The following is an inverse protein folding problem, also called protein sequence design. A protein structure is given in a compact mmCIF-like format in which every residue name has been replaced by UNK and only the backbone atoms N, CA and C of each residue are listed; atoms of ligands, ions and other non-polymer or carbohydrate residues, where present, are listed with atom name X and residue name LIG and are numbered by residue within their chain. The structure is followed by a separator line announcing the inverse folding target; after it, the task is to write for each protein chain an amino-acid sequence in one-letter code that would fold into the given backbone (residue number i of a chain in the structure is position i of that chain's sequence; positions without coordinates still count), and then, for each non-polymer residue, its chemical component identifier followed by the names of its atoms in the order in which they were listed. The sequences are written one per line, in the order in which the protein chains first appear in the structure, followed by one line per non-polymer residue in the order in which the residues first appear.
data_IF_986842826820
#
_entry.id   IF_986842826820
#
_cell.length_a   1.000
_cell.length_b   1.000
_cell.length_c   1.000
_cell.angle_alpha   90.00
_cell.angle_beta   90.00
_cell.angle_gamma   90.00
#
_symmetry.space_group_name_H-M   'P 1'
#
loop_
_entity.id
_entity.type
_entity.pdbx_description
1 polymer ?
#
# COMPACT_ATOMS: atom_id res chain seq x y z
N UNK A 1 -10.36 39.61 12.91
CA UNK A 1 -10.04 38.76 12.30
C UNK A 1 -9.27 37.20 12.43
N UNK A 2 -9.74 36.48 12.93
CA UNK A 2 -9.43 35.50 13.34
C UNK A 2 -9.09 34.76 12.64
N UNK A 3 -7.63 33.97 13.15
CA UNK A 3 -7.05 33.08 12.53
C UNK A 3 -7.38 31.72 12.16
N UNK A 4 -7.29 31.06 11.13
CA UNK A 4 -7.54 29.79 11.17
C UNK A 4 -6.87 28.81 11.68
N UNK A 5 -7.58 27.98 12.62
CA UNK A 5 -7.27 27.35 13.28
C UNK A 5 -6.02 26.14 12.68
N UNK A 6 -4.42 26.59 13.38
CA UNK A 6 -3.81 25.21 12.94
C UNK A 6 -4.04 24.10 12.20
N UNK A 7 -3.58 23.79 11.23
CA UNK A 7 -4.65 22.39 9.99
C UNK A 7 -4.34 21.14 10.63
N UNK A 8 -3.42 21.20 11.85
CA UNK A 8 -3.42 20.23 12.53
C UNK A 8 -4.28 19.85 13.71
N UNK A 9 -4.82 21.00 13.95
CA UNK A 9 -5.98 20.48 15.13
C UNK A 9 -7.22 20.43 14.52
N UNK A 10 -7.81 20.61 13.43
CA UNK A 10 -8.68 20.37 12.15
C UNK A 10 -8.55 18.56 12.32
N UNK A 11 -7.67 18.45 11.74
CA UNK A 11 -7.48 16.64 11.83
C UNK A 11 -7.77 15.87 12.64
N UNK A 12 -6.90 16.21 14.31
CA UNK A 12 -7.34 15.60 15.55
C UNK A 12 -8.70 15.55 15.26
N UNK A 13 -9.08 17.06 15.37
CA UNK A 13 -11.05 16.62 15.78
C UNK A 13 -11.71 15.59 14.31
N UNK A 14 -11.52 15.78 13.43
CA UNK A 14 -12.45 14.81 12.31
C UNK A 14 -11.90 13.41 13.34
N UNK A 15 -10.09 12.85 13.24
CA UNK A 15 -9.87 11.96 13.73
C UNK A 15 -10.55 11.10 14.94
N UNK A 16 -10.80 12.21 15.73
CA UNK A 16 -11.69 11.80 17.13
C UNK A 16 -13.28 11.83 16.65
N UNK A 17 -13.76 12.48 16.06
CA UNK A 17 -15.21 12.17 15.59
C UNK A 17 -15.40 11.07 14.77
N UNK A 18 -14.53 11.09 13.84
CA UNK A 18 -14.74 9.10 13.41
C UNK A 18 -14.65 8.48 14.34
N UNK A 19 -13.56 8.16 15.11
CA UNK A 19 -13.25 7.30 16.30
C UNK A 19 -14.73 7.58 16.54
N UNK A 20 -15.56 8.49 17.10
CA UNK A 20 -16.56 8.23 18.09
C UNK A 20 -17.97 7.56 17.28
N UNK A 21 -17.95 8.11 16.03
CA UNK A 21 -18.79 7.68 14.51
C UNK A 21 -18.71 5.99 15.15
N UNK A 22 -17.49 5.21 15.16
CA UNK A 22 -17.19 3.54 14.76
C UNK A 22 -17.30 3.13 16.38
N UNK A 23 -18.43 4.13 17.21
CA UNK A 23 -18.51 3.27 18.91
C UNK A 23 -17.00 3.57 19.42
N UNK A 24 -15.86 3.99 19.15
CA UNK A 24 -15.29 4.28 20.09
C UNK A 24 -15.26 5.40 21.15
N UNK A 25 -16.06 6.20 21.79
CA UNK A 25 -16.45 7.11 22.29
C UNK A 25 -16.31 6.82 23.98
N UNK A 26 -17.01 5.10 24.01
CA UNK A 26 -16.71 5.10 25.06
C UNK A 26 -14.89 5.13 25.99
N UNK A 27 -13.90 4.58 24.82
CA UNK A 27 -12.40 4.73 24.99
C UNK A 27 -12.12 5.97 25.79
N UNK A 28 -12.53 6.99 24.86
CA UNK A 28 -11.93 8.33 24.57
C UNK A 28 -12.68 9.00 26.51
N UNK A 29 -13.79 8.58 27.05
CA UNK A 29 -14.44 9.02 28.12
C UNK A 29 -13.86 7.94 29.41
N UNK A 30 -13.42 6.77 29.34
CA UNK A 30 -13.22 6.01 29.94
C UNK A 30 -11.75 6.71 30.27
N UNK A 31 -10.89 6.76 29.65
CA UNK A 31 -9.53 7.52 29.58
C UNK A 31 -9.23 9.02 29.51
N UNK A 32 -10.20 9.68 29.86
CA UNK A 32 -10.14 11.16 30.21
C UNK A 32 -9.88 11.93 29.25
N UNK A 33 -10.60 11.06 27.51
CA UNK A 33 -9.70 11.77 26.61
C UNK A 33 -10.86 12.82 25.88
N UNK A 34 -12.11 13.14 26.94
CA UNK A 34 -13.74 14.03 26.18
C UNK A 34 -13.11 15.66 25.71
N UNK A 35 -12.00 16.22 25.77
CA UNK A 35 -11.51 17.10 25.66
C UNK A 35 -11.37 17.31 24.10
N UNK A 36 -11.15 15.82 23.36
CA UNK A 36 -11.14 15.88 22.06
C UNK A 36 -12.17 15.19 21.54
N UNK A 37 -13.01 15.22 21.95
CA UNK A 37 -15.01 14.66 21.49
C UNK A 37 -15.87 15.89 21.63
N UNK A 38 -15.80 16.56 22.11
CA UNK A 38 -17.37 16.86 22.74
C UNK A 38 -17.86 16.24 23.82
N UNK A 39 -19.42 17.12 24.02
CA UNK A 39 -19.87 16.10 24.71
C UNK A 39 -21.25 15.12 24.38
N UNK A 40 -21.28 15.24 22.83
CA UNK A 40 -22.62 14.10 22.55
C UNK A 40 -22.17 12.82 21.65
N UNK A 41 -21.48 12.09 22.24
CA UNK A 41 -21.09 11.16 21.93
C UNK A 41 -21.96 9.53 22.74
N UNK A 42 -22.76 9.09 21.87
CA UNK A 42 -23.59 8.16 22.30
C UNK A 42 -22.51 7.01 22.29
N UNK A 43 -22.92 6.59 23.94
CA UNK A 43 -22.75 5.00 24.20
C UNK A 43 -22.68 3.88 23.54
N UNK A 44 -22.23 3.52 22.46
CA UNK A 44 -22.15 2.35 22.19
C UNK A 44 -21.86 1.10 22.77
N UNK A 45 -22.12 0.09 23.56
CA UNK A 45 -22.06 -0.96 24.34
C UNK A 45 -21.56 -2.14 23.32
N UNK A 46 -20.45 -2.39 22.54
CA UNK A 46 -20.16 -3.39 21.62
C UNK A 46 -19.69 -4.79 21.73
N UNK A 47 -20.19 -5.56 21.28
CA UNK A 47 -20.07 -7.00 21.34
C UNK A 47 -18.62 -7.48 20.93
N UNK A 48 -18.04 -8.38 21.53
CA UNK A 48 -16.47 -8.11 21.36
C UNK A 48 -16.34 -8.27 19.67
N UNK A 49 -17.52 -9.23 18.82
CA UNK A 49 -17.53 -9.37 17.69
C UNK A 49 -17.32 -8.12 16.65
N UNK A 50 -18.03 -6.81 16.90
CA UNK A 50 -18.00 -6.14 15.87
C UNK A 50 -16.96 -5.30 16.45
N UNK A 51 -15.75 -5.20 16.88
CA UNK A 51 -14.90 -4.31 16.98
C UNK A 51 -14.03 -4.45 16.08
N UNK A 52 -13.90 -5.33 15.10
CA UNK A 52 -12.94 -5.46 14.17
C UNK A 52 -13.72 -4.87 13.08
N UNK A 53 -14.84 -5.38 13.09
CA UNK A 53 -15.56 -4.43 11.89
C UNK A 53 -15.45 -2.96 12.09
N UNK A 54 -15.63 -2.27 13.26
CA UNK A 54 -15.41 -0.63 13.34
C UNK A 54 -14.20 -0.26 13.15
N UNK A 55 -13.17 -0.80 13.88
CA UNK A 55 -12.10 -0.59 13.43
C UNK A 55 -11.47 -0.50 12.17
N UNK A 56 -12.15 -1.48 11.04
CA UNK A 56 -11.92 -1.53 10.17
C UNK A 56 -12.30 -0.33 9.70
N UNK A 57 -13.60 -0.20 9.50
CA UNK A 57 -14.43 1.27 8.89
C UNK A 57 -14.54 2.36 9.58
N UNK A 58 -13.62 2.52 10.21
CA UNK A 58 -12.58 3.88 10.90
C UNK A 58 -11.51 4.24 10.03
N UNK A 59 -10.60 2.99 9.99
CA UNK A 59 -9.37 3.18 9.25
C UNK A 59 -9.59 3.48 8.05
N UNK A 60 -10.35 2.83 7.44
CA UNK A 60 -10.91 3.33 6.06
C UNK A 60 -11.46 4.47 5.61
N UNK A 61 -12.48 5.03 6.62
CA UNK A 61 -13.04 6.53 6.45
C UNK A 61 -12.00 7.37 7.16
N UNK A 62 -11.18 7.23 7.56
CA UNK A 62 -10.18 8.07 7.91
C UNK A 62 -8.65 8.01 6.76
N UNK A 63 -8.77 7.30 5.85
CA UNK A 63 -8.12 7.02 4.72
C UNK A 63 -6.94 6.47 3.95
N UNK A 64 -5.87 6.81 3.03
CA UNK A 64 -5.10 6.00 2.67
C UNK A 64 -4.12 5.52 3.52
N UNK A 65 -3.44 6.16 3.94
CA UNK A 65 -2.65 6.40 5.07
C UNK A 65 -2.92 5.11 6.50
N UNK A 66 -4.54 5.68 6.86
CA UNK A 66 -5.29 4.65 7.52
C UNK A 66 -4.86 3.12 7.61
N UNK A 67 -5.88 3.19 6.51
CA UNK A 67 -5.71 1.94 5.79
C UNK A 67 -4.45 0.98 5.07
N UNK A 68 -3.13 1.84 5.50
CA UNK A 68 -1.99 0.84 5.20
C UNK A 68 -1.70 0.80 6.71
N UNK A 69 -1.80 1.49 7.47
CA UNK A 69 -1.56 1.59 9.03
C UNK A 69 -2.38 -0.06 9.41
N UNK A 70 -3.82 -0.27 8.81
CA UNK A 70 -4.62 -1.39 9.17
C UNK A 70 -4.09 -2.24 8.84
N UNK A 71 -3.47 -2.39 7.27
CA UNK A 71 -2.91 -3.39 6.63
C UNK A 71 -1.96 -3.98 7.58
N UNK A 72 -0.93 -3.35 7.67
CA UNK A 72 0.43 -3.34 8.40
C UNK A 72 0.08 -3.99 10.19
N UNK A 73 -0.90 -3.38 11.07
CA UNK A 73 -1.88 -4.17 11.85
C UNK A 73 -2.29 -5.27 11.87
N UNK A 74 -2.74 -5.80 10.58
CA UNK A 74 -3.25 -7.03 10.27
C UNK A 74 -1.96 -8.26 10.18
N UNK A 75 -1.01 -7.99 10.16
CA UNK A 75 0.37 -8.73 9.87
C UNK A 75 1.03 -9.16 11.53
N UNK A 76 0.17 -8.58 12.76
CA UNK A 76 0.62 -8.35 13.32
C UNK A 76 0.00 -9.81 14.77
N UNK A 77 0.13 -10.78 14.57
CA UNK A 77 -1.08 -11.17 15.86
C UNK A 77 -0.40 -11.49 17.34
N UNK A 78 1.01 -10.57 17.22
CA UNK A 78 1.86 -10.21 18.63
C UNK A 78 1.05 -8.98 18.87
N UNK A 79 0.33 -8.35 18.45
CA UNK A 79 0.01 -7.07 18.72
C UNK A 79 -2.06 -6.78 18.78
N UNK A 80 -2.49 -7.48 18.08
CA UNK A 80 -4.16 -7.48 17.67
C UNK A 80 -4.37 -9.30 17.70
N UNK A 81 -6.03 -9.21 18.41
CA UNK A 81 -6.62 -10.63 18.83
C UNK A 81 -6.85 -10.83 17.22
N UNK A 82 -6.97 -12.47 16.99
CA UNK A 82 -7.22 -13.35 15.74
C UNK A 82 -8.35 -12.68 15.48
N UNK A 83 -9.70 -12.32 15.64
CA UNK A 83 -10.70 -11.63 15.50
C UNK A 83 -10.73 -9.78 14.63
N UNK A 84 -9.87 -9.65 14.94
CA UNK A 84 -9.66 -7.97 14.44
C UNK A 84 -8.88 -8.67 13.63
N UNK A 85 -7.94 -8.81 13.59
CA UNK A 85 -6.86 -9.19 12.14
C UNK A 85 -7.80 -9.88 11.17
N UNK A 86 -8.59 -10.60 11.47
CA UNK A 86 -9.59 -10.98 10.29
C UNK A 86 -10.46 -9.88 9.27
N UNK A 87 -10.94 -8.94 10.41
CA UNK A 87 -11.66 -7.78 9.89
C UNK A 87 -10.72 -6.77 8.97
N UNK A 88 -9.56 -6.79 9.60
CA UNK A 88 -8.48 -5.39 8.67
C UNK A 88 -7.68 -6.10 7.55
N UNK A 89 -7.74 -7.31 7.32
CA UNK A 89 -7.56 -8.10 6.37
C UNK A 89 -8.54 -8.06 4.96
N UNK A 90 -9.66 -7.33 5.58
CA UNK A 90 -10.29 -7.26 4.47
C UNK A 90 -10.29 -5.72 3.82
N UNK A 91 -9.04 -4.82 4.39
CA UNK A 91 -9.13 -3.48 3.96
C UNK A 91 -8.54 -3.87 2.67
N UNK A 92 -8.94 -2.99 1.73
CA UNK A 92 -8.98 -2.63 0.46
C UNK A 92 -7.89 -1.58 0.32
N UNK A 93 -6.44 -1.72 -0.84
CA UNK A 93 -6.22 -0.12 -1.42
C UNK A 93 -7.11 0.26 -2.49
N UNK A 94 -8.52 -0.39 -3.12
CA UNK A 94 -9.43 0.63 -3.90
C UNK A 94 -9.27 1.70 -3.88
N UNK A 95 -8.81 2.62 -4.42
CA UNK A 95 -8.64 4.20 -4.41
C UNK A 95 -9.70 5.19 -5.51
N UNK A 96 -10.49 5.63 -5.61
CA UNK A 96 -10.69 6.50 -7.09
C UNK A 96 -9.64 7.18 -7.12
N UNK A 97 -9.36 6.97 -8.49
CA UNK A 97 -8.05 7.35 -9.37
C UNK A 97 -8.35 8.95 -9.45
N UNK A 98 -6.81 9.56 -9.02
CA UNK A 98 -6.92 10.86 -9.88
C UNK A 98 -6.75 11.24 -11.31
N UNK A 99 -7.26 12.68 -11.59
CA UNK A 99 -7.33 13.13 -13.13
C UNK A 99 -6.06 12.65 -13.79
N UNK A 100 -6.35 12.79 -15.30
CA UNK A 100 -5.23 12.50 -15.76
C UNK A 100 -4.27 13.84 -15.90
N UNK A 101 -4.76 14.61 -15.71
CA UNK A 101 -4.27 16.60 -15.48
C UNK A 101 -3.03 16.43 -14.65
N UNK A 102 -3.67 16.14 -13.42
CA UNK A 102 -2.56 15.99 -11.96
C UNK A 102 -1.46 14.76 -12.69
N UNK A 103 -1.56 13.47 -12.50
CA UNK A 103 -0.91 12.61 -13.13
C UNK A 103 0.21 13.39 -14.37
N UNK A 104 -0.30 14.20 -15.48
CA UNK A 104 0.85 14.69 -16.14
C UNK A 104 1.41 15.85 -15.28
N UNK A 105 0.91 16.59 -14.61
CA UNK A 105 1.44 17.34 -13.33
C UNK A 105 2.88 16.91 -12.84
N UNK A 106 2.48 15.75 -12.37
CA UNK A 106 3.71 14.86 -11.13
C UNK A 106 4.44 14.37 -12.05
N UNK A 107 4.00 14.23 -13.51
CA UNK A 107 5.11 13.54 -14.38
C UNK A 107 5.92 14.65 -14.82
N UNK A 108 5.77 15.68 -15.19
CA UNK A 108 6.59 16.97 -15.74
C UNK A 108 7.37 17.40 -14.39
N UNK A 109 6.63 17.36 -13.40
CA UNK A 109 7.64 18.07 -12.29
C UNK A 109 8.94 16.98 -12.36
N UNK A 110 8.47 16.31 -12.28
CA UNK A 110 9.16 14.70 -11.52
C UNK A 110 10.23 14.72 -12.94
N UNK A 111 10.12 14.41 -14.25
CA UNK A 111 11.00 14.17 -15.25
C UNK A 111 11.69 15.78 -16.17
N UNK A 112 11.46 16.67 -15.57
CA UNK A 112 11.08 17.98 -16.16
C UNK A 112 10.60 18.08 -17.78
N UNK A 113 10.29 17.06 -18.10
CA UNK A 113 9.13 17.52 -19.43
C UNK A 113 7.98 16.96 -19.96
N UNK A 114 6.65 17.72 -20.48
CA UNK A 114 5.81 17.80 -21.12
C UNK A 114 5.04 15.95 -21.15
N UNK A 115 4.60 15.72 -20.86
CA UNK A 115 3.84 13.95 -21.77
C UNK A 115 4.01 13.21 -22.79
N UNK A 116 3.59 14.81 -23.36
CA UNK A 116 3.58 14.09 -24.92
C UNK A 116 4.81 14.52 -25.38
N UNK A 117 6.19 14.69 -25.04
CA UNK A 117 7.36 14.82 -25.26
C UNK A 117 8.22 13.69 -24.71
N UNK A 118 8.15 12.83 -23.40
CA UNK A 118 8.19 11.77 -22.61
C UNK A 118 8.08 10.66 -23.72
N UNK A 119 6.84 10.39 -24.12
CA UNK A 119 5.99 9.35 -24.40
C UNK A 119 4.80 9.75 -26.03
N UNK A 120 5.16 8.78 -26.70
CA UNK A 120 4.59 8.95 -28.25
C UNK A 120 3.03 8.58 -27.64
N UNK A 121 2.79 8.04 -26.86
CA UNK A 121 1.24 7.36 -26.55
C UNK A 121 1.40 7.54 -25.05
N UNK A 122 0.34 7.95 -24.08
CA UNK A 122 0.12 7.83 -22.69
C UNK A 122 -1.57 7.83 -22.51
N UNK A 123 -1.99 6.51 -22.42
CA UNK A 123 -3.06 6.48 -21.97
C UNK A 123 -3.74 6.97 -20.52
N UNK A 124 -5.05 7.92 -20.71
CA UNK A 124 -4.98 8.85 -19.76
C UNK A 124 -6.00 7.90 -18.91
N UNK A 125 -6.63 7.01 -18.84
CA UNK A 125 -7.39 5.92 -17.88
C UNK A 125 -6.55 5.33 -17.09
N UNK A 126 -6.43 4.77 -15.92
CA UNK A 126 -5.13 4.27 -15.17
C UNK A 126 -5.47 3.03 -15.18
N UNK A 127 -4.31 2.06 -15.46
CA UNK A 127 -5.01 0.60 -15.60
C UNK A 127 -5.49 0.08 -14.24
N UNK A 128 -4.21 0.79 -13.07
CA UNK A 128 -4.81 0.13 -11.82
C UNK A 128 -4.84 1.59 -10.72
N UNK A 129 -5.47 1.81 -9.24
CA UNK A 129 -5.10 2.89 -8.59
C UNK A 129 -5.00 2.12 -7.49
N UNK A 130 -4.13 2.61 -6.74
CA UNK A 130 -3.85 2.43 -5.20
C UNK A 130 -3.94 3.52 -4.53
N UNK A 131 -3.79 3.62 -3.15
CA UNK A 131 -3.71 4.40 -2.11
C UNK A 131 -2.73 6.00 -2.19
N UNK A 132 -1.52 5.20 -2.87
CA UNK A 132 -0.46 6.27 -2.71
C UNK A 132 -0.22 6.53 -4.71
N UNK A 133 -1.20 5.92 -5.31
CA UNK A 133 -0.83 6.14 -6.70
C UNK A 133 -1.62 5.67 -7.61
N UNK A 134 -1.44 5.70 -9.03
CA UNK A 134 -1.87 4.97 -10.03
C UNK A 134 -0.80 4.43 -10.83
N UNK A 135 -1.25 3.67 -11.84
CA UNK A 135 -0.68 3.00 -13.39
C UNK A 135 -1.23 3.35 -14.53
N UNK A 136 -0.48 4.05 -15.01
CA UNK A 136 -1.19 4.36 -16.75
C UNK A 136 -0.03 3.29 -17.60
N UNK A 137 -0.88 2.71 -18.74
CA UNK A 137 -0.09 2.28 -20.18
C UNK A 137 0.51 3.66 -20.70
N UNK A 138 1.70 3.49 -21.42
CA UNK A 138 2.18 4.28 -22.22
C UNK A 138 3.61 3.34 -23.32
N UNK A 139 3.97 4.37 -24.58
CA UNK A 139 4.50 3.91 -25.26
C UNK A 139 5.46 5.32 -24.93
N UNK A 140 6.95 4.25 -25.40
CA UNK A 140 8.06 5.50 -24.88
C UNK A 140 8.85 5.61 -26.90
N UNK A 141 9.81 6.69 -27.16
CA UNK A 141 9.71 7.33 -28.30
C UNK A 141 10.48 5.98 -29.16
N UNK A 142 10.66 4.94 -28.78
CA UNK A 142 11.40 3.95 -29.22
C UNK A 142 10.24 2.59 -29.42
N UNK A 143 9.11 3.05 -29.65
CA UNK A 143 7.93 1.80 -29.73
C UNK A 143 7.52 0.97 -28.86
N UNK A 144 8.20 0.83 -27.47
CA UNK A 144 8.10 0.14 -26.47
C UNK A 144 6.72 0.38 -25.53
N UNK A 145 5.84 -0.53 -25.28
CA UNK A 145 5.05 -0.54 -24.03
C UNK A 145 5.64 -0.11 -23.03
N UNK A 146 5.41 0.65 -21.81
CA UNK A 146 5.42 0.56 -20.63
C UNK A 146 4.39 0.99 -19.53
N UNK A 147 4.74 0.72 -18.34
CA UNK A 147 3.60 0.57 -17.16
C UNK A 147 4.24 1.71 -16.69
N UNK A 148 3.96 3.23 -16.13
CA UNK A 148 4.03 4.28 -15.56
C UNK A 148 3.17 4.41 -14.40
N UNK A 149 4.04 4.29 -13.03
CA UNK A 149 3.35 4.25 -12.17
C UNK A 149 3.35 5.24 -11.75
N UNK A 150 2.52 6.39 -11.21
CA UNK A 150 2.91 7.88 -10.85
C UNK A 150 2.52 8.27 -9.49
N UNK A 151 2.86 8.71 -8.65
CA UNK A 151 2.60 9.11 -7.04
C UNK A 151 1.15 9.75 -7.20
N UNK A 152 0.05 9.79 -6.45
CA UNK A 152 -0.63 10.78 -6.24
C UNK A 152 -0.73 12.05 -5.46
N UNK A 153 -0.58 12.90 -6.08
CA UNK A 153 -0.38 14.66 -5.89
C UNK A 153 -0.66 14.76 -4.03
N UNK A 154 0.28 15.20 -3.59
CA UNK A 154 -0.32 15.77 -1.62
C UNK A 154 0.43 14.59 -0.95
N UNK A 155 0.15 13.14 -1.64
CA UNK A 155 0.63 12.27 -0.60
C UNK A 155 1.50 12.48 0.46
N UNK A 156 2.64 12.52 0.26
CA UNK A 156 3.58 12.76 0.89
C UNK A 156 3.48 14.14 2.19
N UNK A 157 3.11 14.60 2.08
CA UNK A 157 2.21 15.36 2.42
C UNK A 157 1.52 15.35 3.67
N UNK A 158 0.17 14.58 3.48
CA UNK A 158 -0.86 13.98 4.07
C UNK A 158 -0.45 13.05 4.97
N UNK A 159 0.57 11.97 4.09
CA UNK A 159 1.13 10.81 4.89
C UNK A 159 1.97 11.41 6.28
N UNK A 160 2.55 12.33 5.95
CA UNK A 160 3.52 13.33 7.23
C UNK A 160 2.60 13.57 7.71
N UNK A 161 1.63 14.32 8.07
CA UNK A 161 0.43 14.77 8.48
C UNK A 161 -0.02 13.94 9.59
N UNK A 162 -0.68 13.01 9.11
CA UNK A 162 -1.23 11.42 9.73
C UNK A 162 -0.40 11.13 10.93
N UNK A 163 1.17 10.69 9.87
CA UNK A 163 2.14 10.33 11.34
C UNK A 163 2.39 11.03 12.20
N UNK A 164 2.39 12.34 12.15
CA UNK A 164 2.41 13.30 13.44
C UNK A 164 1.31 13.23 14.32
N UNK A 165 0.01 12.93 14.18
CA UNK A 165 -1.18 12.69 15.02
C UNK A 165 -0.95 11.11 15.24
N UNK A 166 -0.71 10.16 14.50
CA UNK A 166 -0.29 8.64 15.20
C UNK A 166 0.62 8.79 16.37
N UNK A 167 1.65 9.44 15.98
CA UNK A 167 2.65 9.93 17.23
C UNK A 167 2.40 10.69 18.34
N UNK A 168 1.49 11.69 18.41
CA UNK A 168 0.32 12.11 19.46
C UNK A 168 -0.63 11.15 20.18
N UNK A 169 -1.19 10.48 18.94
CA UNK A 169 -1.86 9.18 19.08
C UNK A 169 -1.18 8.27 20.33
N UNK A 170 -0.26 7.89 20.01
CA UNK A 170 0.95 6.72 20.92
C UNK A 170 1.08 7.61 22.06
N UNK A 171 1.65 8.69 21.99
CA UNK A 171 1.97 9.45 22.98
C UNK A 171 0.86 9.63 24.04
N UNK A 172 -0.54 10.28 24.06
CA UNK A 172 -1.36 9.97 24.73
C UNK A 172 -1.81 8.86 25.21
N UNK A 173 -1.60 7.74 24.26
CA UNK A 173 -1.86 6.21 25.15
C UNK A 173 -1.20 5.69 25.88
N UNK A 174 -0.30 5.77 25.84
CA UNK A 174 0.65 5.40 26.64
C UNK A 174 0.77 6.47 28.27
N UNK A 175 0.23 7.44 27.93
CA UNK A 175 0.57 8.23 29.65
C UNK A 175 -1.07 8.40 30.05
N UNK A 176 -2.21 7.96 29.54
CA UNK A 176 -3.52 7.93 29.60
C UNK A 176 -4.44 6.33 29.57
N UNK A 177 -3.94 5.28 28.97
CA UNK A 177 -4.16 3.58 28.49
C UNK A 177 -3.52 2.97 29.38
N UNK A 178 -3.79 2.85 31.06
CA UNK A 178 -3.33 1.34 31.21
C UNK A 178 -2.83 0.35 30.57
N UNK A 179 -4.22 -0.01 30.37
CA UNK A 179 -4.73 -1.25 29.45
C UNK A 179 -3.98 -1.47 27.99
N UNK A 180 -2.76 -0.50 28.27
CA UNK A 180 -2.13 -0.71 26.47
C UNK A 180 -0.72 -0.69 26.96
N UNK A 181 -0.05 -0.93 28.30
CA UNK A 181 1.03 -0.55 28.74
C UNK A 181 2.05 -1.62 28.10
N UNK A 182 1.45 -2.82 27.74
CA UNK A 182 2.50 -4.10 27.08
C UNK A 182 2.47 -3.54 25.56
N UNK A 183 1.76 -2.73 24.87
CA UNK A 183 1.99 -2.70 23.33
C UNK A 183 3.47 -1.20 23.88
N UNK A 184 3.83 -1.63 22.66
CA UNK A 184 4.78 -0.44 22.14
C UNK A 184 4.02 0.34 21.22
N UNK A 185 3.21 0.98 21.55
CA UNK A 185 2.67 1.94 20.35
C UNK A 185 3.61 2.83 19.38
N UNK A 186 4.31 3.47 20.37
CA UNK A 186 5.58 4.49 19.55
C UNK A 186 6.07 3.74 18.96
N UNK A 187 6.78 2.37 19.07
CA UNK A 187 7.76 1.48 18.42
C UNK A 187 6.63 1.07 16.62
N UNK A 188 5.71 0.94 17.11
CA UNK A 188 4.62 0.28 15.92
C UNK A 188 4.27 1.55 15.04
N UNK A 189 3.99 2.66 15.52
CA UNK A 189 4.06 4.27 14.68
C UNK A 189 5.61 4.21 13.92
N UNK A 190 6.78 3.89 14.50
CA UNK A 190 7.96 4.46 13.82
C UNK A 190 8.00 3.31 13.06
N UNK A 191 7.96 1.72 12.94
CA UNK A 191 7.96 0.61 11.94
C UNK A 191 6.81 1.23 11.03
N UNK A 192 5.32 1.62 11.06
CA UNK A 192 4.97 1.94 10.00
C UNK A 192 5.68 2.94 9.21
N UNK A 193 5.47 4.12 10.18
CA UNK A 193 6.53 5.66 9.64
C UNK A 193 8.00 5.24 8.73
N UNK A 194 8.69 3.86 8.86
CA UNK A 194 9.90 3.68 7.71
C UNK A 194 9.03 3.04 6.63
N UNK A 195 8.19 1.95 6.61
CA UNK A 195 7.61 1.25 5.74
C UNK A 195 7.33 2.22 4.90
N UNK A 196 5.96 2.70 5.46
CA UNK A 196 5.25 4.29 4.72
C UNK A 196 6.11 5.03 3.71
N UNK A 197 7.00 5.45 4.27
CA UNK A 197 8.37 6.44 3.88
C UNK A 197 9.39 5.49 2.49
N UNK A 198 9.40 4.89 2.60
CA UNK A 198 10.09 3.59 2.01
C UNK A 198 9.11 3.20 0.75
N UNK A 199 8.24 3.52 0.58
CA UNK A 199 7.05 3.40 -0.24
C UNK A 199 6.63 4.45 -1.27
N UNK A 200 6.64 5.70 -0.47
CA UNK A 200 6.67 7.09 -1.36
C UNK A 200 8.07 6.99 -1.63
N UNK A 201 8.70 6.71 -2.04
CA UNK A 201 9.95 6.38 -3.08
C UNK A 201 10.20 5.66 -4.12
N UNK A 202 9.78 5.71 -5.01
CA UNK A 202 9.65 4.58 -6.09
C UNK A 202 10.63 4.27 -6.67
N UNK A 203 12.23 5.08 -6.38
CA UNK A 203 13.81 4.67 -6.88
C UNK A 203 13.86 3.02 -6.04
N UNK A 204 13.50 2.92 -4.64
CA UNK A 204 13.86 1.88 -3.88
C UNK A 204 12.80 0.42 -4.04
N UNK A 205 11.68 0.80 -4.86
CA UNK A 205 10.88 -0.47 -5.92
C UNK A 205 11.51 -0.18 -7.22
N UNK A 206 12.10 0.10 -7.75
CA UNK A 206 13.01 0.58 -8.70
C UNK A 206 14.29 -0.69 -8.57
N UNK A 207 14.62 -0.44 -7.89
CA UNK A 207 15.97 -1.13 -7.06
C UNK A 207 15.56 -2.75 -6.98
N UNK A 208 14.40 -2.72 -6.27
CA UNK A 208 14.03 -4.55 -6.02
C UNK A 208 13.66 -5.01 -7.55
N UNK A 209 13.30 -4.36 -8.24
CA UNK A 209 12.30 -4.94 -9.64
C UNK A 209 13.83 -5.39 -10.57
N UNK A 210 15.22 -4.33 -10.53
CA UNK A 210 16.52 -4.71 -11.03
C UNK A 210 17.42 -6.06 -10.10
N UNK A 211 16.81 -5.88 -8.86
CA UNK A 211 17.75 -6.77 -8.20
C UNK A 211 17.03 -8.30 -8.25
N UNK A 212 15.80 -8.55 -8.55
CA UNK A 212 14.81 -9.40 -8.96
C UNK A 212 14.97 -9.96 -10.46
N UNK A 213 15.19 -8.84 -11.48
CA UNK A 213 15.36 -9.08 -12.78
C UNK A 213 16.82 -9.67 -13.29
N UNK A 214 18.05 -9.43 -12.30
CA UNK A 214 18.99 -10.55 -12.22
C UNK A 214 19.24 -11.77 -11.42
N UNK A 215 18.23 -11.92 -10.73
CA UNK A 215 18.49 -13.10 -9.88
C UNK A 215 17.37 -13.97 -10.83
N UNK A 216 16.66 -13.61 -11.72
CA UNK A 216 15.61 -14.37 -12.50
C UNK A 216 16.04 -14.44 -14.15
N UNK A 217 16.94 -13.70 -14.33
CA UNK A 217 17.60 -13.58 -15.65
C UNK A 217 18.00 -15.38 -16.52
N UNK A 218 17.41 -15.23 -17.61
CA UNK A 218 17.08 -16.37 -17.95
C UNK A 218 16.30 -17.81 -17.28
N UNK A 219 15.82 -17.23 -16.34
CA UNK A 219 14.52 -18.39 -15.82
C UNK A 219 13.78 -18.60 -16.85
N UNK A 220 13.22 -19.49 -17.64
CA UNK A 220 12.29 -20.34 -18.39
C UNK A 220 10.69 -19.72 -17.96
N UNK A 221 10.31 -19.58 -16.86
CA UNK A 221 9.27 -19.21 -16.49
C UNK A 221 8.82 -18.21 -16.11
N UNK A 222 9.53 -17.75 -15.51
CA UNK A 222 9.80 -16.79 -14.53
C UNK A 222 9.67 -14.58 -15.14
N UNK A 223 8.88 -13.49 -15.52
CA UNK A 223 8.93 -12.87 -16.36
C UNK A 223 9.13 -11.75 -15.31
N UNK A 224 10.38 -10.55 -15.36
CA UNK A 224 10.89 -9.71 -14.42
C UNK A 224 10.24 -8.27 -15.35
N UNK A 225 10.23 -7.27 -15.29
CA UNK A 225 10.12 -6.43 -15.64
C UNK A 225 11.71 -5.31 -15.76
N UNK A 226 12.08 -4.82 -17.19
CA UNK A 226 12.71 -4.23 -16.95
C UNK A 226 12.17 -2.59 -16.59
N UNK A 227 13.35 -2.20 -15.23
CA UNK A 227 13.21 -0.52 -15.33
C UNK A 227 13.75 0.36 -16.45
N UNK A 228 13.14 1.42 -16.81
CA UNK A 228 13.44 2.55 -17.39
C UNK A 228 14.23 4.32 -16.83
N UNK A 229 14.95 3.97 -16.31
CA UNK A 229 15.74 4.69 -15.22
C UNK A 229 15.76 6.25 -16.10
N UNK A 230 15.96 6.22 -16.72
CA UNK A 230 15.91 7.68 -17.54
C UNK A 230 14.48 7.82 -17.00
N UNK A 231 13.26 7.60 -17.37
CA UNK A 231 11.67 7.80 -17.09
C UNK A 231 11.75 7.84 -15.48
N UNK A 232 12.44 7.16 -14.55
CA UNK A 232 12.00 7.08 -13.51
C UNK A 232 12.73 7.91 -12.18
N UNK A 233 12.10 8.69 -11.11
CA UNK A 233 12.61 9.23 -10.46
C UNK A 233 11.84 9.22 -9.00
N UNK A 234 11.63 9.95 -8.01
CA UNK A 234 11.06 9.55 -6.53
C UNK A 234 9.35 8.83 -6.69
N UNK A 235 8.95 10.17 -7.33
CA UNK A 235 7.50 10.04 -7.80
C UNK A 235 6.68 9.83 -8.91
N UNK A 236 7.93 8.75 -9.93
CA UNK A 236 7.30 8.27 -11.32
C UNK A 236 8.78 6.94 -11.10
N UNK A 237 7.66 5.79 -10.98
CA UNK A 237 8.14 4.57 -12.02
C UNK A 237 7.82 4.15 -13.26
N UNK A 238 8.84 3.88 -14.07
CA UNK A 238 8.69 3.41 -15.22
C UNK A 238 9.39 1.60 -15.76
N UNK A 239 8.05 1.01 -16.17
CA UNK A 239 8.54 -0.38 -16.03
C UNK A 239 7.99 -0.96 -17.55
N UNK A 240 8.84 -1.77 -17.94
CA UNK A 240 7.90 -2.49 -18.82
C UNK A 240 6.93 -3.37 -19.04
N UNK A 241 6.09 -2.94 -19.85
CA UNK A 241 4.62 -3.79 -19.60
C UNK A 241 4.82 -5.04 -19.66
N UNK A 242 3.64 -5.78 -19.21
CA UNK A 242 4.21 -7.18 -18.77
C UNK A 242 2.37 -7.23 -19.17
N UNK A 243 2.44 -8.30 -20.41
CA UNK A 243 0.80 -8.54 -21.13
C UNK A 243 0.57 -10.34 -20.25
N UNK A 244 -0.47 -9.99 -19.15
CA UNK A 244 -0.82 -11.09 -18.99
C UNK A 244 -2.12 -10.66 -18.13
N UNK A 245 -2.94 -12.01 -17.77
CA UNK A 245 -3.81 -11.70 -16.68
C UNK A 245 -3.57 -11.77 -15.06
N UNK A 246 -4.16 -10.73 -14.48
CA UNK A 246 -3.84 -11.00 -12.95
C UNK A 246 -4.26 -12.45 -12.57
N UNK A 247 -3.35 -12.74 -11.30
CA UNK A 247 -3.72 -14.34 -10.61
C UNK A 247 -5.07 -14.35 -9.80
N UNK A 248 -5.36 -13.41 -9.82
CA UNK A 248 -6.81 -13.26 -9.05
C UNK A 248 -8.14 -13.45 -10.67
N UNK A 249 -7.41 -13.34 -10.88
CA UNK A 249 -8.46 -13.17 -12.22
C UNK A 249 -8.04 -14.64 -13.49
N UNK A 250 -7.52 -15.80 -12.25
CA UNK A 250 -6.90 -16.83 -13.35
C UNK A 250 -7.81 -17.37 -13.74
N UNK A 251 -9.63 -18.00 -13.41
CA UNK A 251 -10.72 -18.16 -13.97
C UNK A 251 -11.42 -17.84 -15.08
N UNK A 252 -10.79 -16.69 -15.07
CA UNK A 252 -11.06 -15.88 -16.64
C UNK A 252 -10.43 -16.54 -17.91
N UNK A 253 -9.55 -17.26 -17.72
CA UNK A 253 -8.52 -18.19 -18.77
C UNK A 253 -8.96 -19.50 -19.06
N UNK A 254 -10.14 -19.79 -18.45
CA UNK A 254 -10.64 -21.11 -18.55
C UNK A 254 -9.67 -22.64 -18.58
N UNK A 255 -8.50 -22.49 -18.06
CA UNK A 255 -7.80 -23.15 -17.70
C UNK A 255 -8.37 -24.38 -17.05
N UNK A 256 -7.89 -25.71 -17.54
CA UNK A 256 -8.19 -27.15 -17.00
C UNK A 256 -7.46 -27.46 -16.14
N UNK A 257 -8.04 -28.39 -15.74
CA UNK A 257 -6.68 -28.95 -14.21
C UNK A 257 -5.43 -29.39 -14.37
N UNK A 258 -4.73 -29.80 -15.71
CA UNK A 258 -3.44 -29.63 -15.69
C UNK A 258 -2.74 -28.64 -15.95
N UNK A 259 -3.29 -27.62 -16.71
CA UNK A 259 -2.94 -26.02 -16.71
C UNK A 259 -2.68 -25.23 -15.41
N UNK A 260 -4.00 -25.46 -14.67
CA UNK A 260 -4.00 -24.81 -13.30
C UNK A 260 -3.05 -25.45 -12.29
N UNK A 261 -2.07 -26.73 -12.26
CA UNK A 261 -1.54 -27.81 -11.78
C UNK A 261 -0.06 -27.01 -12.33
N UNK A 262 0.03 -26.97 -13.19
CA UNK A 262 1.24 -26.29 -14.02
C UNK A 262 1.49 -25.20 -13.20
N UNK A 263 0.77 -24.19 -13.49
CA UNK A 263 0.66 -22.83 -13.15
C UNK A 263 1.33 -22.95 -11.04
N UNK A 264 0.42 -23.77 -10.86
CA UNK A 264 0.79 -23.49 -9.38
C UNK A 264 2.49 -24.05 -8.98
N UNK A 265 2.91 -25.07 -9.58
CA UNK A 265 4.15 -25.47 -9.51
C UNK A 265 4.88 -24.38 -9.89
N UNK A 266 4.82 -23.79 -10.83
CA UNK A 266 5.67 -22.74 -11.92
C UNK A 266 5.57 -21.67 -10.07
N UNK A 267 4.23 -21.07 -9.49
CA UNK A 267 4.15 -20.08 -8.23
C UNK A 267 5.28 -21.10 -7.35
N UNK A 268 4.98 -22.29 -6.86
CA UNK A 268 5.76 -22.97 -5.87
C UNK A 268 7.31 -22.98 -5.76
N UNK A 269 7.71 -23.27 -6.99
CA UNK A 269 9.47 -23.05 -7.55
C UNK A 269 9.48 -21.32 -7.44
N UNK A 270 8.80 -20.55 -8.12
CA UNK A 270 9.78 -19.29 -8.03
C UNK A 270 9.37 -18.67 -6.52
N UNK A 271 9.32 -19.02 -5.63
CA UNK A 271 8.90 -18.38 -4.16
C UNK A 271 9.65 -19.16 -3.57
N UNK A 272 10.02 -21.00 -3.70
CA UNK A 272 10.94 -21.59 -2.95
C UNK A 272 12.43 -20.97 -3.78
N UNK A 273 12.61 -20.75 -5.19
CA UNK A 273 13.96 -20.16 -5.58
C UNK A 273 13.96 -18.80 -5.17
N UNK A 274 13.23 -18.03 -4.70
CA UNK A 274 13.52 -16.72 -4.33
C UNK A 274 14.53 -16.80 -2.57
N UNK A 275 13.16 -17.58 -1.71
CA UNK A 275 13.87 -17.96 -0.54
C UNK A 275 15.29 -18.24 -0.20
N UNK A 276 14.97 -19.54 -0.86
CA UNK A 276 16.05 -21.28 -0.65
C UNK A 276 17.62 -20.21 -1.55
N UNK A 277 17.25 -20.09 -2.50
CA UNK A 277 18.26 -19.62 -4.00
C UNK A 277 18.86 -18.38 -3.70
N UNK A 278 17.80 -17.09 -3.69
CA UNK A 278 18.56 -15.39 -4.16
C UNK A 278 18.33 -15.74 -2.67
N UNK A 279 17.59 -15.70 -1.48
CA UNK A 279 17.81 -15.19 -0.81
C UNK A 279 17.19 -13.82 0.01
N UNK A 280 16.75 -13.20 -1.04
CA UNK A 280 15.76 -12.40 -1.80
C UNK A 280 14.61 -12.63 -2.30
N UNK A 281 13.18 -12.43 -1.38
CA UNK A 281 11.71 -12.75 -1.70
C UNK A 281 10.98 -11.22 -2.00
N UNK A 282 9.91 -11.70 -2.56
CA UNK A 282 9.15 -10.77 -2.92
C UNK A 282 7.75 -10.71 -1.33
N UNK A 283 7.89 -10.11 -1.00
CA UNK A 283 7.35 -9.34 0.48
C UNK A 283 6.06 -9.82 0.77
N UNK A 284 5.36 -9.48 -0.70
CA UNK A 284 3.55 -9.62 -0.82
C UNK A 284 3.32 -10.20 -1.85
N UNK A 285 2.65 -11.86 -1.90
CA UNK A 285 2.74 -12.97 -2.50
C UNK A 285 1.06 -12.77 -3.16
N UNK A 286 0.16 -11.32 -3.31
CA UNK A 286 -0.74 -10.93 -3.13
C UNK A 286 -1.25 -11.15 -4.81
N UNK A 287 -2.03 -12.64 -5.33
CA UNK A 287 -2.68 -12.19 -6.67
C UNK A 287 -2.74 -11.18 -7.72
N UNK A 288 -2.68 -10.03 -7.25
CA UNK A 288 -2.85 -8.87 -8.05
C UNK A 288 -1.30 -8.80 -8.68
N UNK A 289 -0.34 -8.66 -7.25
CA UNK A 289 0.76 -8.83 -7.99
C UNK A 289 1.46 -9.70 -9.13
N UNK A 290 0.72 -11.40 -9.06
CA UNK A 290 1.20 -11.98 -10.35
C UNK A 290 0.46 -12.08 -11.38
N UNK A 291 1.05 -12.15 -12.85
CA UNK A 291 0.00 -11.61 -13.75
C UNK A 291 0.42 -13.15 -14.80
N UNK A 292 -0.46 -14.14 -15.08
CA UNK A 292 -0.48 -15.23 -15.80
C UNK A 292 -0.53 -14.71 -17.13
N UNK A 293 0.92 -15.24 -17.98
CA UNK A 293 1.77 -15.09 -19.12
C UNK A 293 0.57 -15.99 -20.27
N UNK A 294 1.03 -17.51 -19.28
CA UNK A 294 0.68 -18.77 -19.98
C UNK A 294 0.64 -20.12 -18.63
N UNK A 295 -0.03 -21.28 -18.54
CA UNK A 295 0.29 -21.94 -17.95
C UNK A 295 1.51 -22.34 -17.17
N UNK A 296 2.71 -22.14 -18.07
CA UNK A 296 3.71 -22.44 -17.60
C UNK A 296 5.03 -21.09 -17.45
N UNK A 297 4.08 -19.55 -17.94
CA UNK A 297 4.90 -18.44 -17.69
C UNK A 297 3.96 -17.67 -16.56
N UNK A 298 4.39 -17.08 -15.81
CA UNK A 298 4.19 -15.44 -15.07
C UNK A 298 5.29 -14.62 -15.33
N UNK A 299 4.30 -13.20 -14.91
CA UNK A 299 5.39 -12.10 -14.62
C UNK A 299 5.05 -11.82 -12.98
N UNK A 300 6.04 -10.84 -12.56
CA UNK A 300 5.97 -10.04 -11.21
C UNK A 300 5.78 -8.89 -11.48
N UNK A 301 5.26 -8.36 -11.01
CA UNK A 301 4.84 -7.17 -10.67
C UNK A 301 4.77 -6.25 -9.24
N UNK A 302 5.04 -5.56 -8.85
CA UNK A 302 5.07 -4.58 -7.75
C UNK A 302 6.12 -4.93 -6.57
N UNK A 303 6.79 -4.04 -6.69
CA UNK A 303 8.45 -4.78 -6.04
C UNK A 303 8.46 -3.52 -4.60
N UNK A 304 7.66 -3.17 -4.33
CA UNK A 304 7.29 -2.29 -2.77
C UNK A 304 7.96 -2.75 -1.99
N UNK A 305 7.57 -4.12 -1.20
CA UNK A 305 7.78 -4.95 -0.43
C UNK A 305 9.00 -5.86 -1.25
N UNK A 306 9.83 -6.07 -0.70
CA UNK A 306 11.07 -6.93 -0.63
C UNK A 306 11.41 -7.73 0.25
N UNK A 307 11.71 -8.79 0.56
CA UNK A 307 12.47 -9.07 2.47
C UNK A 307 13.57 -10.21 1.61
N UNK A 308 14.36 -9.83 2.85
CA UNK A 308 15.94 -10.69 2.52
C UNK A 308 16.27 -11.28 3.62
N UNK A 309 16.73 -12.79 3.32
CA UNK A 309 17.19 -13.27 4.51
C UNK A 309 18.61 -13.06 4.89
N UNK A 310 18.99 -12.78 6.10
CA UNK A 310 20.25 -12.54 6.76
C UNK A 310 20.68 -14.11 7.05
N UNK A 311 22.10 -14.33 7.58
CA UNK A 311 23.01 -15.26 7.92
C UNK A 311 22.90 -15.56 9.01
N UNK A 312 21.94 -14.97 10.03
CA UNK A 312 21.86 -15.15 11.23
C UNK A 312 20.33 -16.34 11.74
#
# INVERSE_FOLDING_TARGET
MAQAPPRSLGRISEIAQVAVRHGFGYFFRRNKLTDLIGDDGELLSEAPSERGRHLREMLDELGPTFVKFGQLLSMRPDVLPPDIIAELRGLQDDVTPFSYEEAAQVIEESLGQPVERLFLEFDPVPMAAASIGQVHRAVLPNGRTVAVKVQRPGAPRQIEADLNLMYQAARLAKERVRALDFIDAKGLVDEFARAIRQELDYRLEARNAETFRKNFAGHPHVKVPRVYWTYTRPRVLTLEHIDGTQLADVDTLGYGPEERRRLAEVLADTWMTMIFRHGFFHGDPHPANILVISPDNIGLVDFGLAGRLTEE
#
